data_IF_502030126737
#
_entry.id   IF_502030126737
#
_cell.length_a   1.000
_cell.length_b   1.000
_cell.length_c   1.000
_cell.angle_alpha   90.00
_cell.angle_beta   90.00
_cell.angle_gamma   90.00
#
_symmetry.space_group_name_H-M   'P 1'
#
loop_
_entity.id
_entity.type
_entity.pdbx_description
1 polymer ?
#
# COMPACT_ATOMS: atom_id res chain seq x y z
N UNK A 1 17.76 14.54 8.48
CA UNK A 1 18.20 15.58 6.98
C UNK A 1 17.60 15.83 6.25
N UNK A 2 17.03 16.77 5.07
CA UNK A 2 16.59 16.96 4.20
C UNK A 2 17.30 17.60 3.04
N UNK A 3 17.46 16.83 1.81
CA UNK A 3 18.17 18.17 0.52
C UNK A 3 17.09 18.14 -0.86
N UNK A 4 16.84 19.33 -0.51
CA UNK A 4 16.37 19.97 -1.66
C UNK A 4 17.10 20.79 -3.07
N UNK A 5 16.68 20.31 -3.68
CA UNK A 5 17.92 21.11 -5.14
C UNK A 5 16.83 21.56 -6.26
N UNK A 6 17.02 23.14 -6.09
CA UNK A 6 16.14 23.94 -6.70
C UNK A 6 16.92 24.79 -7.72
N UNK A 7 17.07 24.75 -9.13
CA UNK A 7 17.40 25.52 -10.04
C UNK A 7 19.04 25.27 -9.87
N UNK A 8 19.73 24.35 -9.66
CA UNK A 8 21.25 23.97 -9.06
C UNK A 8 21.59 24.52 -7.90
N UNK A 9 21.03 24.53 -7.36
CA UNK A 9 21.38 25.26 -5.77
C UNK A 9 20.58 24.31 -4.92
N UNK A 10 21.40 23.66 -3.91
CA UNK A 10 21.12 22.87 -3.27
C UNK A 10 20.90 23.46 -1.83
N UNK A 11 19.26 23.37 -1.37
CA UNK A 11 19.44 23.93 0.11
C UNK A 11 18.84 22.68 1.04
N UNK A 12 19.59 22.27 2.23
CA UNK A 12 20.37 21.54 2.96
C UNK A 12 18.92 21.74 4.48
N UNK A 13 18.11 21.01 4.77
CA UNK A 13 17.31 20.98 5.70
C UNK A 13 17.92 20.13 7.20
N UNK A 14 17.46 20.61 7.97
CA UNK A 14 18.33 19.72 9.11
C UNK A 14 17.11 19.94 10.61
N UNK A 15 16.26 18.86 10.73
CA UNK A 15 15.65 18.88 11.78
C UNK A 15 16.71 18.72 13.31
N UNK A 16 16.90 20.16 14.11
CA UNK A 16 17.94 20.58 15.41
C UNK A 16 16.55 20.11 16.25
N UNK A 17 16.52 18.93 16.33
CA UNK A 17 15.45 18.41 17.89
C UNK A 17 16.26 18.92 19.16
N UNK A 18 17.54 19.26 19.46
CA UNK A 18 18.36 19.67 20.98
C UNK A 18 17.92 20.91 20.69
N UNK A 19 17.61 21.91 19.80
CA UNK A 19 17.35 23.49 19.78
C UNK A 19 16.03 23.56 19.66
N UNK A 20 15.06 22.58 19.28
CA UNK A 20 13.69 23.09 18.97
C UNK A 20 13.10 23.88 17.29
N UNK A 21 14.28 23.51 16.61
CA UNK A 21 14.21 24.05 15.51
C UNK A 21 14.73 23.13 14.41
N UNK A 22 13.95 23.70 13.05
CA UNK A 22 14.42 23.09 11.53
C UNK A 22 15.13 24.25 10.59
N UNK A 23 16.28 24.10 10.37
CA UNK A 23 17.07 25.17 9.83
C UNK A 23 17.22 25.04 8.43
N UNK A 24 17.36 25.75 7.26
CA UNK A 24 17.25 25.19 6.13
C UNK A 24 18.43 26.45 5.90
N UNK A 25 19.57 25.97 5.15
CA UNK A 25 20.73 26.61 5.11
C UNK A 25 21.20 25.76 3.33
N UNK A 26 21.98 27.49 2.73
CA UNK A 26 22.93 26.90 1.41
C UNK A 26 24.04 26.22 2.25
N UNK A 27 25.28 25.69 1.21
CA UNK A 27 26.27 25.03 1.48
C UNK A 27 27.31 25.88 0.26
N UNK A 28 28.03 27.03 0.73
CA UNK A 28 29.32 27.43 -0.64
C UNK A 28 30.30 27.05 -0.49
N UNK A 29 31.29 26.11 -1.13
CA UNK A 29 32.37 25.83 -1.26
C UNK A 29 33.13 27.39 -1.06
N UNK A 30 34.12 27.31 -0.31
CA UNK A 30 35.18 28.20 -0.32
C UNK A 30 36.60 27.51 -0.19
N UNK A 31 37.23 27.91 -1.43
CA UNK A 31 38.57 27.70 -1.45
C UNK A 31 39.24 27.41 -2.26
N UNK A 32 40.55 26.83 -2.70
CA UNK A 32 41.36 26.12 -3.85
C UNK A 32 41.36 25.33 -3.78
N UNK A 33 41.13 24.27 -5.16
CA UNK A 33 41.38 22.83 -5.50
C UNK A 33 42.09 22.24 -4.60
N UNK A 34 43.15 22.68 -3.49
CA UNK A 34 43.87 21.74 -2.74
C UNK A 34 43.29 21.24 -1.27
N UNK A 35 42.04 22.88 -0.79
CA UNK A 35 41.38 22.93 0.36
C UNK A 35 40.63 23.31 0.16
N UNK A 36 39.56 22.96 -0.23
CA UNK A 36 37.60 23.65 0.40
C UNK A 36 37.12 23.13 1.17
N UNK A 37 36.85 24.44 1.88
CA UNK A 37 35.97 24.10 3.19
C UNK A 37 34.49 24.90 2.81
N UNK A 38 33.38 24.18 3.07
CA UNK A 38 31.99 24.51 2.93
C UNK A 38 31.46 25.60 4.01
N UNK A 39 30.95 26.63 3.77
CA UNK A 39 29.99 27.09 4.28
C UNK A 39 28.46 27.38 4.22
N UNK A 40 28.08 27.26 5.57
CA UNK A 40 26.29 27.01 5.37
C UNK A 40 26.13 28.59 5.86
N UNK A 41 25.39 29.03 5.00
CA UNK A 41 24.24 29.98 4.74
C UNK A 41 23.19 29.87 4.90
N UNK A 42 22.21 30.49 6.52
CA UNK A 42 20.95 30.42 6.99
C UNK A 42 20.16 31.03 6.54
N UNK A 43 19.14 30.23 5.62
CA UNK A 43 17.95 30.93 4.82
C UNK A 43 16.75 31.17 5.87
N UNK A 44 16.62 29.80 6.37
CA UNK A 44 14.76 29.99 6.95
C UNK A 44 15.14 29.28 8.34
N UNK A 45 14.97 29.64 9.52
CA UNK A 45 14.60 28.86 10.85
C UNK A 45 13.27 28.48 11.10
N UNK A 46 12.51 27.46 11.06
CA UNK A 46 11.30 27.05 11.34
C UNK A 46 11.26 26.50 12.81
N UNK A 47 10.61 27.27 13.64
CA UNK A 47 10.19 27.39 15.00
C UNK A 47 8.98 27.38 15.30
N UNK A 48 8.47 26.97 16.75
CA UNK A 48 6.90 26.64 17.53
C UNK A 48 6.39 27.63 16.55
N UNK A 49 5.57 27.33 16.22
CA UNK A 49 4.39 28.27 15.83
C UNK A 49 3.63 28.82 16.76
N UNK A 50 3.52 30.34 16.68
CA UNK A 50 2.27 30.80 17.58
C UNK A 50 1.10 31.13 16.79
N UNK A 51 0.22 30.02 16.95
CA UNK A 51 -1.49 29.58 15.91
C UNK A 51 -1.85 29.15 16.92
N UNK A 52 -3.24 29.42 16.74
CA UNK A 52 -4.37 29.08 17.33
C UNK A 52 -4.73 27.12 17.52
N UNK A 53 -4.11 26.78 16.09
CA UNK A 53 -4.02 25.71 15.41
C UNK A 53 -3.09 24.33 16.51
N UNK A 54 -1.87 24.77 16.58
CA UNK A 54 -0.74 24.79 17.20
C UNK A 54 -1.02 24.06 18.78
N UNK A 55 -0.74 23.24 19.50
CA UNK A 55 -1.24 22.69 20.68
C UNK A 55 -0.24 23.22 21.36
N UNK A 56 -0.93 24.24 22.40
CA UNK A 56 0.32 25.18 23.18
C UNK A 56 1.64 24.18 23.97
N UNK A 57 1.05 23.32 24.45
CA UNK A 57 1.64 22.12 25.63
C UNK A 57 2.38 21.24 25.01
N UNK A 58 2.52 21.08 23.48
CA UNK A 58 3.45 20.28 23.19
C UNK A 58 4.85 21.29 22.65
N UNK A 59 5.49 20.61 23.11
CA UNK A 59 7.34 21.40 22.38
C UNK A 59 7.58 21.09 21.46
N UNK A 60 8.22 22.06 20.16
CA UNK A 60 8.56 21.74 19.16
C UNK A 60 10.07 20.79 18.97
N UNK A 61 9.38 19.50 18.60
CA UNK A 61 10.80 18.82 19.13
C UNK A 61 10.44 17.82 17.77
N UNK A 62 11.39 18.48 16.56
CA UNK A 62 11.11 18.14 14.97
C UNK A 62 12.04 16.48 15.31
N UNK A 63 11.70 15.86 14.22
CA UNK A 63 12.47 14.62 14.33
C UNK A 63 12.84 14.10 12.29
N UNK A 64 12.08 14.71 11.84
CA UNK A 64 12.01 14.66 10.74
C UNK A 64 11.63 15.67 9.70
N UNK A 65 12.08 16.00 8.94
CA UNK A 65 11.96 17.29 7.67
C UNK A 65 11.90 16.91 6.06
N UNK A 66 10.49 17.21 5.42
CA UNK A 66 10.65 16.78 3.90
C UNK A 66 10.22 18.28 3.32
N UNK A 67 10.36 18.38 1.68
CA UNK A 67 9.70 19.07 1.19
C UNK A 67 9.34 19.04 -0.21
N UNK A 68 8.26 19.44 -0.50
CA UNK A 68 7.57 19.13 -1.42
C UNK A 68 8.24 19.99 -2.96
N UNK A 69 7.60 20.15 -4.25
CA UNK A 69 7.50 20.09 -5.26
C UNK A 69 7.43 22.07 -5.02
N UNK A 70 6.11 22.22 -4.31
CA UNK A 70 5.54 23.39 -3.74
C UNK A 70 6.31 24.17 -3.34
N UNK A 71 7.69 24.01 -2.48
CA UNK A 71 8.55 24.00 -1.22
C UNK A 71 7.47 24.46 -0.22
N UNK A 72 6.41 23.40 0.16
CA UNK A 72 5.94 23.67 1.76
C UNK A 72 6.98 22.71 2.26
N UNK A 73 6.80 22.26 3.11
CA UNK A 73 8.15 22.00 4.77
C UNK A 73 7.01 21.41 5.44
N UNK A 74 7.54 20.01 5.23
CA UNK A 74 6.60 19.07 6.42
C UNK A 74 7.45 18.81 7.68
N UNK A 75 7.44 18.93 8.66
CA UNK A 75 8.09 18.28 9.68
C UNK A 75 7.38 17.41 10.90
N UNK A 76 7.87 16.37 11.33
CA UNK A 76 7.60 15.52 11.84
C UNK A 76 7.88 15.65 13.36
N UNK A 77 6.91 16.04 14.33
CA UNK A 77 6.98 16.68 15.39
C UNK A 77 6.73 15.65 16.70
N UNK A 78 7.39 15.20 17.82
CA UNK A 78 7.11 14.05 17.99
C UNK A 78 5.80 14.72 19.61
N UNK A 79 5.47 13.74 19.88
CA UNK A 79 4.26 13.99 20.55
C UNK A 79 3.00 14.43 20.31
N UNK A 80 3.26 14.94 17.98
CA UNK A 80 1.77 15.35 17.57
C UNK A 80 1.03 14.22 16.90
N UNK A 81 -0.19 13.94 17.08
CA UNK A 81 -0.51 12.87 16.27
C UNK A 81 -1.64 13.31 15.77
N UNK A 82 -1.70 14.77 14.97
CA UNK A 82 -2.42 15.11 13.73
C UNK A 82 -1.87 15.14 12.37
N UNK A 83 -0.88 14.60 12.47
CA UNK A 83 0.25 14.20 11.35
C UNK A 83 1.42 15.37 11.82
N UNK A 84 1.93 15.22 10.10
CA UNK A 84 3.24 16.19 10.02
C UNK A 84 2.87 18.19 10.30
N UNK A 85 3.38 18.54 11.06
CA UNK A 85 3.45 19.82 10.90
C UNK A 85 3.58 20.85 9.29
N UNK A 86 3.20 21.84 8.69
CA UNK A 86 3.06 21.90 7.46
C UNK A 86 3.61 23.39 7.43
N UNK A 87 4.91 24.11 6.94
CA UNK A 87 5.22 25.15 6.83
C UNK A 87 4.86 25.80 5.82
N UNK A 88 4.96 26.95 5.29
CA UNK A 88 5.63 27.88 3.95
C UNK A 88 7.25 27.89 3.77
N UNK A 89 7.48 27.98 2.32
CA UNK A 89 8.90 28.34 2.61
C UNK A 89 9.44 30.10 3.71
N UNK A 90 8.28 30.65 3.95
CA UNK A 90 8.82 31.68 4.65
C UNK A 90 8.54 31.82 6.09
N UNK A 91 8.62 29.88 6.10
CA UNK A 91 8.47 29.67 7.64
C UNK A 91 6.68 30.06 8.51
N UNK A 92 5.52 30.32 7.78
CA UNK A 92 4.42 30.47 8.15
C UNK A 92 3.94 28.68 8.30
N UNK A 93 3.25 28.58 9.50
CA UNK A 93 2.62 27.73 9.83
C UNK A 93 0.89 27.61 8.76
N UNK A 94 0.72 26.32 8.23
CA UNK A 94 -0.17 26.22 7.49
C UNK A 94 -1.23 25.18 8.00
N UNK A 95 -1.14 24.30 8.75
CA UNK A 95 -1.90 23.59 9.71
C UNK A 95 -0.92 21.76 9.86
N UNK A 96 -2.00 20.99 9.97
CA UNK A 96 -0.91 19.67 9.93
C UNK A 96 -1.18 18.62 8.38
N UNK A 97 -1.01 17.58 7.94
CA UNK A 97 -1.17 16.72 6.98
C UNK A 97 -0.77 15.03 7.19
N UNK A 98 -1.68 14.55 6.87
CA UNK A 98 -1.31 12.83 6.74
C UNK A 98 -1.55 12.16 8.56
N UNK A 99 -2.40 13.09 9.14
CA UNK A 99 -2.93 12.42 10.36
C UNK A 99 -3.28 10.50 10.26
N UNK A 100 -2.95 9.85 11.13
CA UNK A 100 -3.28 8.47 11.16
C UNK A 100 -4.70 8.44 11.64
N UNK A 101 -5.13 7.59 11.23
CA UNK A 101 -6.61 7.40 11.84
C UNK A 101 -6.74 6.50 12.93
N UNK A 102 -7.86 6.80 13.86
CA UNK A 102 -7.80 5.98 15.55
C UNK A 102 -8.71 4.17 14.75
N UNK A 103 -8.08 3.79 15.38
CA UNK A 103 -8.34 2.69 15.11
C UNK A 103 -9.52 1.92 15.45
N UNK A 104 -10.79 1.46 14.95
CA UNK A 104 -12.10 0.69 15.17
C UNK A 104 -11.83 -0.01 16.04
N UNK A 105 -11.12 -0.70 17.12
CA UNK A 105 -10.53 -1.67 18.06
C UNK A 105 -12.16 -1.71 19.02
N UNK A 106 -12.70 -2.95 19.39
CA UNK A 106 -14.00 -3.19 20.60
C UNK A 106 -13.73 -1.86 21.27
N UNK A 107 -12.83 -1.66 22.41
CA UNK A 107 -12.17 -0.83 23.34
C UNK A 107 -12.94 0.61 22.47
N UNK A 108 -12.23 1.04 21.46
CA UNK A 108 -12.67 2.27 20.96
C UNK A 108 -14.33 2.32 21.03
N UNK A 109 -14.92 1.57 20.12
CA UNK A 109 -15.86 1.68 20.08
C UNK A 109 -16.70 1.55 21.10
N UNK A 110 -16.21 0.20 22.31
CA UNK A 110 -17.42 0.76 23.25
C UNK A 110 -17.43 1.88 24.83
N UNK A 111 -15.51 2.61 24.13
CA UNK A 111 -15.23 3.95 24.60
C UNK A 111 -16.50 5.30 24.09
N UNK A 112 -17.05 5.09 22.70
CA UNK A 112 -17.14 5.50 22.05
C UNK A 112 -18.97 5.82 22.70
N UNK A 113 -19.43 4.57 22.42
CA UNK A 113 -20.76 4.25 23.03
C UNK A 113 -20.85 4.26 24.31
N UNK A 114 -19.91 4.66 25.39
CA UNK A 114 -20.14 4.85 26.42
C UNK A 114 -20.44 6.17 26.74
N UNK A 115 -19.75 6.84 25.62
CA UNK A 115 -19.71 8.47 25.79
C UNK A 115 -20.78 9.07 25.48
N UNK A 116 -22.00 8.16 24.95
CA UNK A 116 -22.99 9.00 24.55
C UNK A 116 -24.12 8.53 25.17
N UNK A 117 -23.30 7.49 26.87
CA UNK A 117 -24.53 7.51 27.32
C UNK A 117 -24.29 8.34 28.94
N UNK A 118 -22.83 8.85 28.72
CA UNK A 118 -22.31 9.28 30.38
C UNK A 118 -22.48 10.93 30.19
N UNK A 119 -22.41 11.34 31.42
CA UNK A 119 -22.69 13.03 31.71
C UNK A 119 -20.76 13.54 30.79
N UNK A 120 -21.15 14.78 30.73
CA UNK A 120 -19.93 15.18 29.94
C UNK A 120 -18.77 15.22 31.00
N UNK A 121 -19.27 15.47 32.32
CA UNK A 121 -17.69 15.19 33.22
C UNK A 121 -17.56 14.05 33.24
N UNK A 122 -18.32 12.61 33.45
CA UNK A 122 -17.78 11.57 33.03
C UNK A 122 -17.20 10.85 31.78
N UNK A 123 -18.01 11.18 30.94
CA UNK A 123 -16.42 11.46 29.59
C UNK A 123 -15.83 12.05 29.43
N UNK A 124 -15.28 12.90 30.05
CA UNK A 124 -14.02 13.85 29.73
C UNK A 124 -13.06 12.52 30.59
N UNK A 125 -12.93 12.01 31.41
CA UNK A 125 -12.70 11.19 32.74
C UNK A 125 -12.22 9.89 31.94
N UNK A 126 -12.78 9.38 30.57
CA UNK A 126 -12.61 8.16 30.03
C UNK A 126 -11.50 8.54 29.10
N UNK A 127 -10.01 7.36 28.78
CA UNK A 127 -9.28 7.07 27.83
C UNK A 127 -9.63 7.94 26.38
N UNK A 128 -8.55 8.83 25.74
CA UNK A 128 -9.20 9.31 24.28
C UNK A 128 -8.32 8.33 24.28
N UNK A 129 -9.30 7.56 23.05
CA UNK A 129 -7.92 7.16 21.59
C UNK A 129 -7.51 8.18 21.18
N UNK A 130 -6.06 8.42 20.95
CA UNK A 130 -5.49 8.88 20.09
C UNK A 130 -4.53 8.41 19.23
N UNK A 131 -4.52 8.85 18.07
CA UNK A 131 -4.00 8.16 16.73
C UNK A 131 -2.27 8.12 17.21
N UNK A 132 -1.75 7.31 16.80
CA UNK A 132 -0.15 6.93 16.84
C UNK A 132 0.52 8.19 15.90
N UNK A 133 1.53 8.84 16.34
CA UNK A 133 2.28 9.77 15.34
C UNK A 133 2.90 8.88 14.24
N UNK A 134 3.16 9.94 13.08
CA UNK A 134 4.04 9.83 11.73
C UNK A 134 5.38 9.55 12.54
N UNK A 135 6.18 8.24 12.51
CA UNK A 135 7.53 8.26 13.00
C UNK A 135 8.47 8.59 11.84
N UNK A 136 8.29 8.34 10.14
CA UNK A 136 9.02 8.77 9.37
C UNK A 136 8.07 9.09 8.00
N UNK A 137 8.89 9.87 7.05
CA UNK A 137 8.06 10.34 5.78
C UNK A 137 9.57 10.25 4.73
N UNK A 138 9.04 10.04 3.19
CA UNK A 138 9.51 10.76 2.47
C UNK A 138 8.34 10.94 0.86
N UNK A 139 9.42 11.14 -0.31
CA UNK A 139 8.65 11.56 -1.21
C UNK A 139 8.83 11.15 -2.91
N UNK A 140 7.90 10.60 -3.53
CA UNK A 140 8.31 10.06 -4.59
C UNK A 140 8.58 11.37 -5.56
N UNK A 141 8.98 11.31 -6.58
CA UNK A 141 8.70 12.07 -8.00
C UNK A 141 7.75 12.80 -8.54
N UNK A 142 6.25 11.74 -8.00
CA UNK A 142 5.33 12.67 -8.34
C UNK A 142 4.49 13.08 -7.30
N UNK A 143 5.51 13.80 -6.18
CA UNK A 143 5.03 14.09 -5.31
C UNK A 143 4.12 13.40 -4.17
N UNK A 144 4.07 12.40 -4.16
CA UNK A 144 2.97 11.50 -3.47
C UNK A 144 4.23 11.61 -1.76
N UNK A 145 3.46 11.73 -0.87
CA UNK A 145 4.30 11.64 0.46
C UNK A 145 3.74 10.37 1.00
N UNK A 146 5.12 9.18 1.47
CA UNK A 146 4.93 7.76 2.04
C UNK A 146 5.16 8.41 3.62
N UNK A 147 4.53 7.62 4.51
CA UNK A 147 4.76 8.18 5.79
C UNK A 147 5.15 6.58 6.44
N UNK A 148 5.51 6.43 7.69
CA UNK A 148 5.76 5.03 8.05
C UNK A 148 5.51 5.87 9.58
N UNK A 149 4.63 4.40 10.56
CA UNK A 149 4.32 4.60 12.02
C UNK A 149 4.58 3.70 12.44
N UNK A 150 5.84 4.11 13.87
CA UNK A 150 6.50 3.23 14.21
C UNK A 150 5.12 2.62 15.34
N UNK A 151 4.18 1.58 14.65
CA UNK A 151 3.62 0.68 15.55
C UNK A 151 3.73 -0.64 15.98
N UNK A 152 3.32 -1.17 16.97
CA UNK A 152 3.86 -2.40 17.88
C UNK A 152 2.51 -3.92 17.00
N UNK A 153 1.53 -3.48 16.52
CA UNK A 153 0.86 -4.14 16.24
C UNK A 153 0.77 -4.07 14.75
N UNK A 154 0.08 -4.96 13.89
CA UNK A 154 -0.11 -5.50 12.61
C UNK A 154 -1.13 -4.34 12.17
N UNK A 155 -1.29 -3.30 12.45
CA UNK A 155 -2.19 -2.03 12.36
C UNK A 155 -1.89 -1.50 10.96
N UNK A 156 -3.11 -0.99 9.78
CA UNK A 156 -3.19 -1.14 8.74
C UNK A 156 -2.47 0.33 7.86
N UNK A 157 -2.10 1.26 8.95
CA UNK A 157 -1.07 2.21 8.72
C UNK A 157 0.71 2.73 8.98
N UNK A 158 0.86 1.39 9.24
CA UNK A 158 2.24 1.08 8.94
C UNK A 158 2.71 1.99 7.85
N UNK A 159 2.48 2.02 6.94
CA UNK A 159 2.87 2.46 5.25
C UNK A 159 1.55 3.09 5.20
N UNK A 160 2.15 4.37 4.41
CA UNK A 160 0.97 4.69 3.82
C UNK A 160 0.97 5.63 2.56
N UNK A 161 0.60 5.85 1.43
CA UNK A 161 0.94 6.90 0.15
C UNK A 161 -0.15 7.64 0.19
N UNK A 162 0.35 9.22 0.41
CA UNK A 162 -0.60 10.21 0.32
C UNK A 162 -0.59 11.25 -0.36
N UNK A 163 -1.38 11.59 -1.22
CA UNK A 163 -1.97 12.46 -2.15
C UNK A 163 -2.20 13.74 -1.12
N UNK A 164 -1.75 15.06 -2.09
CA UNK A 164 -1.82 16.03 -2.17
C UNK A 164 -2.93 16.54 -0.89
N UNK A 165 -4.27 16.10 -0.51
CA UNK A 165 -5.22 16.08 0.20
C UNK A 165 -5.08 15.40 1.54
N UNK A 166 -4.09 14.59 1.73
CA UNK A 166 -3.84 14.02 2.52
C UNK A 166 -4.38 12.62 2.88
N UNK A 167 -5.11 12.14 1.85
CA UNK A 167 -5.93 11.07 1.85
C UNK A 167 -5.05 9.83 1.28
N UNK A 168 -4.79 8.44 2.02
CA UNK A 168 -4.45 7.46 1.84
C UNK A 168 -4.84 6.81 0.51
N UNK A 169 -4.05 6.54 -0.30
CA UNK A 169 -4.48 5.94 -1.66
C UNK A 169 -4.70 4.69 -1.95
N UNK A 170 -3.26 4.15 -1.01
CA UNK A 170 -3.44 2.65 -0.95
C UNK A 170 -4.84 2.03 0.32
N UNK A 171 -5.52 2.54 1.04
CA UNK A 171 -6.73 1.79 1.33
C UNK A 171 -7.60 1.86 0.53
N UNK A 172 -7.87 2.89 -0.83
CA UNK A 172 -9.13 3.11 -1.46
C UNK A 172 -8.27 2.07 -2.74
N UNK A 173 -7.65 1.41 -2.73
CA UNK A 173 -7.00 0.19 -3.74
C UNK A 173 -7.61 -0.83 -3.39
N UNK A 174 -7.95 -0.95 -2.06
CA UNK A 174 -7.92 -2.17 -1.32
C UNK A 174 -6.80 -2.76 -0.93
N UNK A 175 -6.17 -2.16 -0.74
CA UNK A 175 -4.77 -2.87 0.17
C UNK A 175 -4.62 -2.90 1.32
N UNK A 176 -5.74 -2.68 1.96
CA UNK A 176 -6.05 -2.56 3.68
C UNK A 176 -5.64 -4.06 4.27
N UNK A 177 -5.44 -4.86 2.98
CA UNK A 177 -5.02 -6.05 4.10
C UNK A 177 -2.87 -6.61 3.45
N UNK A 178 -2.30 -5.67 3.33
CA UNK A 178 -0.99 -5.78 3.19
C UNK A 178 -0.44 -5.62 4.66
N UNK A 179 0.42 -6.47 4.72
CA UNK A 179 1.22 -6.95 5.52
C UNK A 179 2.85 -6.19 5.82
N UNK A 180 3.19 -5.16 5.83
CA UNK A 180 4.82 -4.59 5.68
C UNK A 180 5.72 -5.53 7.03
N UNK A 181 7.08 -5.62 6.62
CA UNK A 181 7.64 -6.72 7.30
C UNK A 181 7.26 -7.65 7.66
N UNK A 182 7.76 -8.38 9.38
CA UNK A 182 7.63 -9.64 9.50
C UNK A 182 6.36 -9.36 10.54
N UNK A 183 5.16 -9.43 9.69
CA UNK A 183 3.70 -9.54 10.40
C UNK A 183 3.52 -10.57 11.13
N UNK A 184 4.11 -11.49 10.57
CA UNK A 184 3.73 -12.80 11.80
C UNK A 184 5.19 -12.19 13.12
N UNK A 185 3.84 -12.10 14.40
CA UNK A 185 5.23 -12.41 15.54
C UNK A 185 5.78 -13.88 16.00
N UNK A 186 7.22 -13.54 15.33
CA UNK A 186 8.10 -14.70 15.63
C UNK A 186 8.49 -15.39 17.15
N UNK A 187 8.15 -16.15 17.54
CA UNK A 187 8.50 -16.75 18.98
C UNK A 187 9.68 -17.26 18.63
N UNK A 188 10.86 -16.44 19.11
CA UNK A 188 12.26 -16.88 19.56
C UNK A 188 13.04 -16.88 20.83
N UNK A 189 13.21 -17.71 21.15
CA UNK A 189 13.80 -18.23 22.54
C UNK A 189 13.09 -17.52 23.67
N UNK A 190 11.52 -17.59 23.63
CA UNK A 190 10.75 -16.82 24.48
C UNK A 190 10.03 -15.42 24.37
N UNK A 191 10.70 -14.87 23.61
CA UNK A 191 10.47 -13.59 23.45
C UNK A 191 9.61 -13.54 21.74
N UNK A 192 8.24 -13.10 21.51
CA UNK A 192 8.04 -12.54 20.24
C UNK A 192 8.56 -11.58 19.60
N UNK A 193 8.74 -11.51 18.52
CA UNK A 193 9.03 -10.66 17.40
C UNK A 193 8.53 -9.93 16.68
N UNK A 194 7.66 -8.47 16.85
CA UNK A 194 6.98 -7.97 15.52
C UNK A 194 7.92 -6.90 14.71
N UNK A 195 8.00 -6.77 13.47
CA UNK A 195 8.64 -5.40 13.17
C UNK A 195 8.37 -4.21 13.54
N UNK A 196 9.20 -3.34 13.56
CA UNK A 196 9.07 -2.14 13.98
C UNK A 196 9.86 -0.71 13.01
N UNK A 197 9.41 -0.37 12.26
CA UNK A 197 9.32 0.37 11.29
C UNK A 197 9.82 1.30 11.20
N UNK A 198 10.71 1.67 11.04
CA UNK A 198 11.56 2.98 11.74
C UNK A 198 11.73 3.70 10.85
N UNK A 199 12.29 3.87 9.69
CA UNK A 199 12.36 4.75 8.64
C UNK A 199 11.75 4.56 7.04
N UNK A 200 11.62 5.02 6.09
CA UNK A 200 11.54 5.02 4.90
C UNK A 200 12.71 5.56 3.77
N UNK A 201 12.49 4.86 2.76
CA UNK A 201 13.23 5.67 1.51
C UNK A 201 12.51 5.00 0.36
N UNK A 202 12.23 5.85 -0.34
CA UNK A 202 11.68 5.71 -1.65
C UNK A 202 12.43 6.05 -2.93
N UNK A 203 12.66 5.38 -3.46
CA UNK A 203 13.47 5.42 -4.62
C UNK A 203 13.43 6.19 -5.56
N UNK A 204 14.35 6.82 -6.52
CA UNK A 204 13.57 7.01 -7.71
C UNK A 204 12.95 6.54 -9.06
N UNK A 205 12.92 5.25 -8.96
CA UNK A 205 12.31 4.17 -9.61
C UNK A 205 11.17 3.78 -9.28
N UNK A 206 10.48 4.13 -8.13
CA UNK A 206 9.02 3.99 -7.00
C UNK A 206 9.70 2.98 -5.97
N UNK A 207 10.37 2.44 -6.54
CA UNK A 207 11.07 1.05 -4.92
C UNK A 207 11.22 1.45 -3.72
N UNK A 208 10.29 1.27 -2.80
CA UNK A 208 10.15 1.30 -1.28
C UNK A 208 10.85 0.74 -0.16
N UNK A 209 12.28 0.80 0.16
CA UNK A 209 12.70 0.08 1.13
C UNK A 209 12.35 1.29 2.40
N UNK A 210 12.17 -0.47 3.46
CA UNK A 210 11.30 0.07 5.10
C UNK A 210 11.90 -0.54 5.81
N UNK A 211 12.76 0.11 6.61
CA UNK A 211 13.93 0.01 7.64
C UNK A 211 13.02 -0.65 9.20
N UNK A 212 13.32 -1.87 9.50
CA UNK A 212 13.14 -2.56 10.37
C UNK A 212 14.11 -2.37 11.65
N UNK A 213 13.80 -1.34 12.89
CA UNK A 213 14.53 -1.68 13.67
C UNK A 213 14.72 -2.62 14.64
N UNK A 214 13.64 -3.58 14.90
CA UNK A 214 14.07 -4.78 15.37
C UNK A 214 14.83 -5.69 15.11
N UNK A 215 14.75 -6.42 13.35
CA UNK A 215 15.27 -7.14 12.99
C UNK A 215 16.42 -6.44 12.14
N UNK A 216 16.92 -5.22 12.48
CA UNK A 216 17.87 -4.86 11.67
C UNK A 216 17.54 -5.19 9.79
N UNK A 217 16.59 -5.40 9.15
CA UNK A 217 15.98 -5.72 8.20
C UNK A 217 15.53 -4.68 7.22
N UNK A 218 16.25 -4.48 5.58
CA UNK A 218 15.51 -3.74 4.91
C UNK A 218 14.18 -4.74 4.24
N UNK A 219 13.44 -4.37 4.09
CA UNK A 219 12.24 -5.18 3.18
C UNK A 219 12.34 -3.72 2.24
N UNK A 220 11.99 -4.51 0.93
CA UNK A 220 12.14 -3.50 -0.28
C UNK A 220 10.99 -3.91 -1.17
N UNK A 221 10.14 -3.28 -1.31
CA UNK A 221 8.47 -3.22 -2.01
C UNK A 221 8.76 -2.71 -3.43
N UNK A 222 7.81 -2.96 -4.14
CA UNK A 222 7.39 -2.18 -5.24
C UNK A 222 6.37 -0.99 -4.89
N UNK A 223 5.54 -0.32 -5.98
CA UNK A 223 5.02 1.01 -5.48
C UNK A 223 3.62 0.21 -5.05
N UNK A 224 3.24 -1.22 -5.81
CA UNK A 224 2.16 -1.67 -5.41
C UNK A 224 2.14 -2.67 -4.20
N UNK A 225 3.46 -2.03 -3.48
CA UNK A 225 3.51 -2.87 -1.98
C UNK A 225 3.67 -4.59 -2.00
N UNK A 226 3.85 -5.24 -3.23
CA UNK A 226 4.45 -6.43 -3.36
C UNK A 226 6.12 -6.10 -2.84
N UNK A 227 6.67 -7.65 -1.84
CA UNK A 227 7.61 -7.65 -1.18
C UNK A 227 8.80 -7.97 -2.34
N UNK A 228 9.85 -7.53 -2.72
CA UNK A 228 10.82 -7.77 -3.71
C UNK A 228 11.72 -8.27 -3.10
N UNK A 229 12.40 -7.94 -1.97
CA UNK A 229 13.68 -8.65 -0.99
C UNK A 229 13.81 -7.80 0.32
N UNK A 230 14.40 -8.94 0.97
CA UNK A 230 14.57 -8.86 2.27
C UNK A 230 16.11 -8.76 2.51
N UNK A 231 16.64 -7.80 3.35
CA UNK A 231 18.26 -7.79 3.01
C UNK A 231 18.96 -7.51 4.47
N UNK A 232 20.06 -7.52 5.16
CA UNK A 232 20.82 -6.72 5.93
C UNK A 232 20.07 -8.09 7.27
N UNK A 233 20.24 -7.16 8.55
CA UNK A 233 20.00 -7.73 9.76
C UNK A 233 21.17 -7.76 10.97
N UNK A 234 20.41 -8.24 12.43
CA UNK A 234 21.23 -7.98 13.28
C UNK A 234 22.21 -9.18 13.50
N UNK A 235 23.49 -8.46 13.91
CA UNK A 235 24.55 -9.37 13.80
C UNK A 235 26.09 -8.62 13.88
N UNK A 236 26.92 -9.42 13.69
CA UNK A 236 28.87 -8.46 13.84
C UNK A 236 29.19 -9.15 12.28
N UNK A 237 28.48 -9.63 11.63
CA UNK A 237 28.60 -9.83 9.74
C UNK A 237 28.67 -8.99 9.09
N UNK A 238 29.71 -9.07 7.51
CA UNK A 238 29.40 -8.28 6.86
C UNK A 238 27.72 -8.08 5.97
N UNK A 239 27.23 -6.42 5.99
CA UNK A 239 26.11 -6.21 5.88
C UNK A 239 24.87 -6.54 7.09
N UNK A 240 25.51 -6.67 8.44
CA UNK A 240 24.28 -6.79 9.63
C UNK A 240 24.90 -5.54 10.52
N UNK A 241 24.23 -5.20 11.37
CA UNK A 241 23.97 -3.86 12.24
C UNK A 241 23.80 -4.62 13.82
N UNK A 242 24.52 -3.63 14.39
CA UNK A 242 24.27 -3.75 15.79
C UNK A 242 22.79 -2.72 16.06
N UNK A 243 22.44 -1.83 15.39
CA UNK A 243 21.35 -0.71 15.58
C UNK A 243 21.11 0.26 14.31
N UNK A 244 19.77 -0.34 13.53
CA UNK A 244 19.90 0.66 12.29
C UNK A 244 18.98 2.11 12.82
N UNK A 245 19.55 3.08 11.89
CA UNK A 245 18.60 4.46 12.77
C UNK A 245 18.20 4.87 11.10
N UNK A 246 18.63 4.44 10.14
CA UNK A 246 18.34 5.65 8.48
C UNK A 246 18.54 4.34 7.62
N UNK A 247 17.71 4.64 6.77
CA UNK A 247 18.38 3.86 5.26
C UNK A 247 17.60 5.17 4.22
N UNK A 248 18.36 5.29 3.67
CA UNK A 248 18.67 6.38 2.31
C UNK A 248 19.15 5.46 0.78
N UNK A 249 18.68 5.63 -0.86
CA UNK A 249 18.65 5.04 -1.53
C UNK A 249 19.23 6.18 -2.76
N UNK A 250 20.74 5.83 -3.36
CA UNK A 250 20.76 6.31 -4.51
C UNK A 250 21.00 5.77 -5.72
N UNK A 251 20.79 5.85 -6.92
CA UNK A 251 20.35 5.10 -7.80
C UNK A 251 20.09 3.87 -7.74
N UNK A 252 21.13 2.87 -8.00
CA UNK A 252 20.90 1.36 -7.93
C UNK A 252 21.73 0.64 -5.90
N UNK A 253 22.27 1.56 -5.18
CA UNK A 253 22.75 1.42 -3.94
C UNK A 253 21.64 1.79 -2.96
N UNK A 254 21.53 0.75 -1.72
CA UNK A 254 21.11 1.56 -0.83
C UNK A 254 21.90 1.61 0.32
N UNK A 255 21.45 2.68 0.91
CA UNK A 255 23.01 3.01 2.44
C UNK A 255 22.23 2.80 3.69
N UNK A 256 22.40 1.82 4.53
CA UNK A 256 21.88 1.74 5.82
C UNK A 256 23.14 2.55 6.99
N UNK A 257 22.65 3.30 7.65
CA UNK A 257 23.29 3.96 8.91
C UNK A 257 23.00 3.16 10.01
N UNK A 258 24.17 2.28 10.72
CA UNK A 258 24.56 1.87 12.12
C UNK A 258 24.75 2.77 13.09
N UNK A 259 23.87 3.41 13.85
CA UNK A 259 24.40 4.75 14.75
C UNK A 259 25.29 4.01 15.80
N UNK A 260 24.83 3.14 16.20
CA UNK A 260 25.90 1.84 17.15
C UNK A 260 27.35 1.68 16.73
N UNK A 261 27.30 1.47 15.66
CA UNK A 261 28.30 1.38 14.94
C UNK A 261 29.24 2.44 14.46
N UNK A 262 28.84 3.77 14.32
CA UNK A 262 28.76 4.91 13.39
C UNK A 262 30.00 4.75 12.21
N UNK A 263 28.82 3.71 11.21
CA UNK A 263 29.10 2.95 10.20
C UNK A 263 27.76 3.35 8.88
N UNK A 264 28.29 3.71 7.40
CA UNK A 264 27.09 3.63 6.90
C UNK A 264 27.90 1.88 6.17
N UNK A 265 26.36 1.39 5.70
CA UNK A 265 26.95 0.34 4.85
C UNK A 265 26.21 0.45 3.75
N UNK A 266 26.73 0.20 2.79
CA UNK A 266 26.25 0.19 1.41
C UNK A 266 25.76 -1.37 0.49
N UNK A 267 24.69 -1.11 0.49
CA UNK A 267 24.17 -2.51 -0.66
C UNK A 267 24.15 -1.68 -2.37
N UNK A 268 24.66 -2.58 -3.27
CA UNK A 268 24.63 -2.78 -4.80
C UNK A 268 23.76 -4.17 -4.91
N UNK A 269 22.88 -3.18 -5.72
CA UNK A 269 22.54 -3.99 -6.74
C UNK A 269 23.08 -5.13 -7.06
N UNK A 270 22.01 -6.33 -7.02
CA UNK A 270 23.05 -7.76 -7.70
C UNK A 270 22.64 -7.41 -8.90
N UNK A 271 22.74 -8.70 -10.30
CA UNK A 271 21.94 -8.89 -11.13
C UNK A 271 21.11 -9.60 -10.84
N UNK A 272 20.38 -9.91 -10.00
CA UNK A 272 19.24 -11.04 -10.02
C UNK A 272 18.31 -9.65 -9.55
N UNK A 273 18.69 -8.78 -8.96
CA UNK A 273 18.11 -7.71 -8.51
C UNK A 273 17.62 -6.06 -9.67
N UNK A 274 18.82 -6.75 -10.17
CA UNK A 274 18.85 -5.67 -11.83
C UNK A 274 17.65 -6.21 -12.73
N UNK A 275 17.41 -7.53 -12.73
CA UNK A 275 16.61 -8.39 -13.52
C UNK A 275 15.32 -7.74 -13.29
N UNK A 276 14.92 -8.26 -11.97
CA UNK A 276 13.69 -7.76 -11.63
C UNK A 276 13.52 -6.14 -11.44
N UNK A 277 13.93 -5.79 -11.08
CA UNK A 277 13.30 -3.74 -10.94
C UNK A 277 13.76 -3.18 -13.00
N UNK A 278 14.02 -4.23 -13.19
CA UNK A 278 13.63 -3.99 -14.78
C UNK A 278 12.51 -4.45 -15.12
N UNK A 279 12.32 -5.76 -14.75
CA UNK A 279 10.80 -6.25 -14.97
C UNK A 279 9.58 -5.42 -14.36
N UNK A 280 9.76 -4.70 -13.33
CA UNK A 280 8.72 -4.21 -12.64
C UNK A 280 8.85 -2.40 -13.71
N UNK A 281 9.90 -2.18 -13.78
CA UNK A 281 9.77 -0.86 -14.72
C UNK A 281 9.09 -0.82 -15.64
N UNK A 282 9.26 -2.16 -16.57
CA UNK A 282 9.02 -2.77 -18.21
C UNK A 282 7.30 -2.63 -17.85
N UNK A 283 6.80 -3.56 -16.72
CA UNK A 283 5.53 -3.82 -16.29
C UNK A 283 4.72 -2.61 -16.23
N UNK A 284 5.36 -1.12 -15.32
CA UNK A 284 4.35 0.00 -14.80
C UNK A 284 4.31 0.84 -15.77
N UNK A 285 5.32 0.39 -16.84
CA UNK A 285 5.21 1.16 -18.62
C UNK A 285 4.32 1.33 -19.38
N UNK A 286 3.32 -0.28 -18.85
CA UNK A 286 2.78 -0.97 -19.87
C UNK A 286 3.04 -1.81 -20.78
N UNK A 287 4.73 -2.02 -20.74
CA UNK A 287 5.49 -2.29 -21.76
C UNK A 287 4.99 -4.52 -21.36
N UNK A 288 4.14 -4.78 -21.04
CA UNK A 288 3.97 -5.89 -20.57
C UNK A 288 4.73 -7.55 -21.45
N UNK A 289 4.77 -7.59 -22.98
CA UNK A 289 5.61 -8.11 -23.30
C UNK A 289 6.77 -8.25 -22.96
N UNK A 290 7.39 -7.09 -23.66
CA UNK A 290 9.13 -6.60 -22.84
C UNK A 290 9.53 -7.46 -21.45
N UNK A 291 8.46 -7.08 -20.56
CA UNK A 291 8.52 -7.75 -19.45
C UNK A 291 9.00 -9.13 -18.92
N UNK A 292 7.90 -9.88 -19.81
CA UNK A 292 8.31 -11.30 -20.12
C UNK A 292 9.66 -11.57 -20.00
N UNK A 293 10.11 -11.23 -21.01
CA UNK A 293 11.70 -12.05 -20.86
C UNK A 293 12.60 -11.77 -19.54
N UNK A 294 12.68 -10.50 -18.97
CA UNK A 294 13.53 -10.60 -17.38
C UNK A 294 12.66 -11.06 -16.64
N UNK A 295 11.09 -11.53 -16.43
CA UNK A 295 10.68 -12.52 -15.89
C UNK A 295 10.98 -14.00 -15.78
N UNK A 296 10.78 -14.10 -17.15
CA UNK A 296 11.45 -15.59 -17.46
C UNK A 296 13.05 -15.89 -16.92
N UNK A 297 13.62 -14.64 -16.89
CA UNK A 297 15.48 -14.96 -16.44
C UNK A 297 15.39 -15.08 -15.02
N UNK A 298 14.20 -14.14 -14.33
CA UNK A 298 14.12 -14.37 -12.84
C UNK A 298 13.86 -15.85 -12.30
N UNK A 299 12.87 -16.31 -13.16
CA UNK A 299 12.38 -18.27 -12.74
C UNK A 299 14.26 -19.18 -13.19
N UNK A 300 14.49 -18.41 -14.12
CA UNK A 300 15.71 -19.39 -14.69
C UNK A 300 16.89 -19.54 -13.50
N UNK A 301 17.21 -18.06 -13.14
CA UNK A 301 18.40 -18.61 -11.62
C UNK A 301 17.40 -18.85 -10.41
N UNK A 302 16.29 -17.90 -9.83
CA UNK A 302 15.13 -18.32 -8.75
C UNK A 302 14.41 -19.48 -9.19
N UNK A 303 13.50 -20.58 -9.28
CA UNK A 303 12.53 -20.87 -9.77
C UNK A 303 11.35 -20.50 -8.39
N UNK A 304 11.68 -20.56 -7.07
CA UNK A 304 10.63 -20.15 -6.09
C UNK A 304 10.48 -18.39 -5.94
N UNK A 305 11.32 -17.68 -6.73
CA UNK A 305 10.50 -16.57 -6.98
C UNK A 305 9.25 -16.63 -7.54
N UNK A 306 8.50 -16.53 -6.05
CA UNK A 306 6.97 -16.46 -6.60
C UNK A 306 6.23 -15.06 -7.08
N UNK A 307 7.36 -13.84 -7.40
CA UNK A 307 6.51 -12.34 -7.83
C UNK A 307 6.40 -12.83 -9.22
N UNK A 308 7.88 -13.55 -9.77
CA UNK A 308 7.90 -13.56 -11.17
C UNK A 308 6.71 -14.26 -11.95
N UNK A 309 6.33 -15.44 -11.31
CA UNK A 309 4.90 -16.20 -11.75
C UNK A 309 3.45 -14.83 -11.92
N UNK A 310 3.55 -14.52 -10.95
CA UNK A 310 2.53 -13.02 -10.76
C UNK A 310 2.76 -12.18 -11.98
N UNK A 311 3.86 -12.00 -12.13
CA UNK A 311 4.21 -11.00 -13.46
C UNK A 311 4.32 -11.54 -14.62
N UNK A 312 4.79 -12.99 -14.78
CA UNK A 312 4.29 -13.52 -15.80
C UNK A 312 2.89 -13.44 -16.36
N UNK A 313 2.04 -14.04 -15.62
CA UNK A 313 0.49 -14.35 -15.05
C UNK A 313 -0.12 -13.09 -15.59
N UNK A 314 0.03 -11.48 -15.00
CA UNK A 314 -0.09 -10.64 -15.13
C UNK A 314 0.28 -9.94 -17.09
N UNK A 315 1.13 -10.39 -17.23
CA UNK A 315 2.08 -10.13 -18.75
C UNK A 315 0.69 -10.96 -19.56
N UNK A 316 0.97 -12.24 -19.20
CA UNK A 316 -0.23 -13.12 -20.41
C UNK A 316 -1.62 -12.38 -20.11
N UNK A 317 -2.23 -12.17 -19.00
CA UNK A 317 -3.60 -11.63 -18.64
C UNK A 317 -3.65 -10.26 -19.73
N UNK A 318 -2.89 -9.56 -19.70
CA UNK A 318 -2.95 -8.30 -20.36
C UNK A 318 -2.67 -8.64 -22.02
N UNK A 319 -2.37 -9.59 -22.42
CA UNK A 319 -2.05 -9.92 -24.02
C UNK A 319 -3.73 -10.22 -24.32
N UNK A 320 -4.05 -11.03 -23.44
CA UNK A 320 -5.41 -11.59 -23.41
C UNK A 320 -5.13 -13.39 -23.91
N UNK A 321 -4.07 -13.86 -23.57
CA UNK A 321 -3.62 -14.68 -23.10
C UNK A 321 -3.90 -15.83 -21.73
N UNK A 322 -5.12 -15.92 -21.41
CA UNK A 322 -5.58 -16.32 -20.21
C UNK A 322 -5.62 -17.76 -19.95
N UNK A 323 -5.41 -18.75 -21.07
CA UNK A 323 -5.30 -20.29 -20.29
C UNK A 323 -3.71 -19.93 -19.61
N UNK A 324 -2.64 -19.26 -20.74
CA UNK A 324 -1.37 -19.14 -20.27
C UNK A 324 -1.18 -18.46 -18.77
N UNK A 325 -2.25 -16.83 -18.60
CA UNK A 325 -2.16 -16.58 -17.00
C UNK A 325 -2.43 -17.47 -16.25
N UNK A 326 -3.61 -17.96 -16.27
CA UNK A 326 -4.16 -18.87 -15.58
C UNK A 326 -3.27 -20.20 -14.98
N UNK A 327 -2.88 -20.72 -15.82
CA UNK A 327 -1.52 -21.29 -15.42
C UNK A 327 -0.35 -21.06 -14.38
N UNK A 328 0.62 -19.68 -14.61
CA UNK A 328 1.02 -19.20 -13.57
C UNK A 328 0.32 -18.47 -12.89
N UNK A 329 -0.71 -18.13 -12.25
CA UNK A 329 -1.41 -18.00 -11.38
C UNK A 329 -1.62 -18.77 -10.36
N UNK A 330 -1.86 -20.13 -11.16
CA UNK A 330 -2.34 -21.39 -10.31
C UNK A 330 -1.97 -21.67 -8.83
N UNK A 331 -0.54 -21.58 -8.48
CA UNK A 331 -0.16 -21.70 -7.44
C UNK A 331 0.34 -20.64 -6.53
N UNK A 332 0.18 -19.33 -7.04
CA UNK A 332 0.36 -17.74 -6.47
C UNK A 332 -0.16 -16.71 -6.40
N UNK A 333 -1.40 -17.06 -7.27
CA UNK A 333 -2.68 -15.59 -6.67
C UNK A 333 -3.45 -16.55 -7.09
N UNK A 334 -4.53 -16.39 -6.35
CA UNK A 334 -5.49 -17.26 -6.29
C UNK A 334 -6.35 -15.74 -7.19
N UNK A 335 -6.65 -14.64 -6.66
CA UNK A 335 -7.04 -13.32 -7.11
C UNK A 335 -6.73 -13.38 -8.91
N UNK A 336 -5.70 -13.39 -9.04
CA UNK A 336 -5.29 -13.17 -10.71
C UNK A 336 -5.61 -14.48 -11.37
N UNK A 337 -5.76 -15.62 -10.72
CA UNK A 337 -6.38 -16.81 -11.13
C UNK A 337 -7.77 -16.71 -11.57
N UNK A 338 -8.38 -16.10 -10.18
CA UNK A 338 -10.40 -15.98 -10.69
C UNK A 338 -10.22 -14.64 -11.62
N UNK A 339 -9.46 -13.79 -12.05
CA UNK A 339 -9.59 -12.52 -12.93
C UNK A 339 -9.23 -13.31 -14.16
N UNK A 340 -8.38 -13.86 -14.59
CA UNK A 340 -8.18 -14.36 -15.84
C UNK A 340 -9.13 -15.59 -16.20
N UNK A 341 -9.46 -16.09 -15.29
CA UNK A 341 -10.97 -17.24 -15.58
C UNK A 341 -11.94 -16.43 -15.87
N UNK A 342 -12.35 -15.22 -15.10
CA UNK A 342 -13.19 -14.21 -15.25
C UNK A 342 -13.40 -13.65 -16.29
N UNK A 343 -12.03 -13.47 -17.01
CA UNK A 343 -11.96 -12.79 -18.44
C UNK A 343 -12.57 -13.81 -19.30
N UNK A 344 -10.94 -15.08 -19.19
CA UNK A 344 -11.44 -15.86 -20.65
C UNK A 344 -13.06 -16.34 -20.46
N UNK A 345 -13.96 -16.43 -19.70
CA UNK A 345 -15.25 -16.80 -19.46
C UNK A 345 -16.13 -15.84 -20.11
N UNK A 346 -15.85 -14.56 -19.94
CA UNK A 346 -16.59 -13.55 -20.83
C UNK A 346 -15.92 -13.04 -22.26
N UNK A 347 -15.05 -13.31 -22.87
CA UNK A 347 -14.75 -13.84 -23.97
C UNK A 347 -15.09 -14.53 -24.60
N UNK A 348 -15.18 -16.15 -23.98
CA UNK A 348 -15.63 -17.46 -24.69
C UNK A 348 -17.24 -17.15 -24.74
N UNK A 349 -17.59 -16.73 -23.69
CA UNK A 349 -19.66 -15.99 -24.09
C UNK A 349 -19.50 -15.06 -25.28
N UNK A 350 -18.27 -14.19 -25.11
CA UNK A 350 -18.83 -13.15 -26.45
C UNK A 350 -18.49 -13.51 -27.79
N UNK A 351 -17.74 -14.36 -27.84
CA UNK A 351 -17.20 -15.00 -28.99
C UNK A 351 -17.80 -16.38 -29.36
N UNK A 352 -18.85 -16.83 -29.04
CA UNK A 352 -19.85 -17.76 -29.00
C UNK A 352 -21.48 -17.34 -28.81
N UNK A 353 -21.67 -15.77 -28.83
CA UNK A 353 -22.73 -15.24 -28.23
C UNK A 353 -24.00 -15.60 -29.54
N UNK A 354 -23.97 -15.47 -30.50
CA UNK A 354 -24.84 -15.96 -31.96
C UNK A 354 -25.24 -17.56 -31.47
N UNK A 355 -24.01 -18.56 -31.31
CA UNK A 355 -24.51 -20.12 -31.11
C UNK A 355 -25.59 -20.14 -29.47
N UNK A 356 -24.89 -19.15 -28.26
CA UNK A 356 -26.14 -19.25 -27.29
C UNK A 356 -27.43 -18.52 -27.20
N UNK A 357 -27.22 -17.85 -28.24
CA UNK A 357 -28.69 -17.10 -28.66
C UNK A 357 -29.25 -18.35 -29.02
N UNK A 358 -29.05 -18.59 -30.49
CA UNK A 358 -29.85 -20.13 -30.76
C UNK A 358 -30.38 -20.84 -29.55
N UNK A 359 -29.03 -21.45 -29.05
CA UNK A 359 -29.75 -22.25 -28.39
C UNK A 359 -30.39 -21.89 -27.02
N UNK A 360 -30.40 -21.05 -26.63
CA UNK A 360 -31.15 -20.03 -25.44
C UNK A 360 -33.09 -19.97 -26.47
N UNK A 361 -33.04 -19.58 -27.41
CA UNK A 361 -34.27 -19.64 -28.65
C UNK A 361 -34.86 -20.52 -28.60
N UNK A 362 -33.98 -22.00 -29.44
CA UNK A 362 -34.66 -23.10 -28.93
C UNK A 362 -35.27 -23.86 -27.84
N UNK A 363 -34.62 -23.65 -27.02
CA UNK A 363 -34.99 -23.82 -26.04
C UNK A 363 -36.42 -23.05 -25.32
N UNK A 364 -36.85 -22.33 -25.40
CA UNK A 364 -37.68 -21.33 -25.22
C UNK A 364 -39.07 -21.97 -26.15
N UNK A 365 -38.74 -21.94 -27.34
CA UNK A 365 -39.68 -22.40 -28.64
C UNK A 365 -40.28 -24.05 -27.81
N UNK A 366 -38.99 -25.09 -27.56
CA UNK A 366 -39.10 -26.31 -26.95
C UNK A 366 -40.36 -26.10 -25.38
N UNK A 367 -39.66 -25.58 -25.07
CA UNK A 367 -40.96 -24.72 -23.43
C UNK A 367 -42.36 -24.55 -23.78
N UNK A 368 -42.33 -23.85 -25.00
CA UNK A 368 -43.58 -23.22 -25.59
C UNK A 368 -44.35 -24.17 -25.72
N UNK A 369 -44.13 -25.05 -27.02
CA UNK A 369 -44.36 -26.09 -27.27
C UNK A 369 -45.02 -27.10 -26.49
N UNK A 370 -43.86 -27.52 -25.15
CA UNK A 370 -44.54 -28.50 -24.28
C UNK A 370 -45.44 -28.07 -23.49
N UNK A 371 -45.32 -26.61 -22.88
CA UNK A 371 -46.65 -26.43 -22.62
C UNK A 371 -47.95 -25.88 -23.40
N UNK A 372 -47.75 -25.72 -24.38
CA UNK A 372 -49.01 -25.38 -25.33
C UNK A 372 -49.42 -26.75 -25.44
N UNK A 373 -48.94 -28.06 -25.63
CA UNK A 373 -49.07 -29.57 -25.69
C UNK A 373 -49.63 -30.31 -24.53
N UNK A 374 -49.70 -29.79 -22.82
CA UNK A 374 -49.59 -30.14 -22.03
C UNK A 374 -51.05 -29.45 -21.88
N UNK A 375 -51.57 -28.37 -22.01
CA UNK A 375 -52.47 -27.57 -22.05
C UNK A 375 -53.50 -28.26 -23.16
N UNK A 376 -53.14 -28.77 -24.22
CA UNK A 376 -53.98 -29.24 -24.90
C UNK A 376 -54.14 -30.94 -24.23
N UNK A 377 -53.35 -31.74 -23.80
CA UNK A 377 -53.92 -32.93 -23.19
C UNK A 377 -54.76 -32.69 -21.90
N UNK A 378 -54.65 -31.60 -21.25
CA UNK A 378 -55.23 -31.23 -19.99
C UNK A 378 -56.84 -30.98 -20.36
N UNK A 379 -56.95 -30.20 -21.26
CA UNK A 379 -58.03 -30.03 -21.68
C UNK A 379 -58.92 -30.63 -22.31
N UNK A 380 -58.28 -31.66 -22.91
CA UNK A 380 -58.97 -32.89 -23.64
C UNK A 380 -59.95 -34.43 -22.10
N UNK A 381 -58.74 -34.13 -21.54
CA UNK A 381 -59.15 -34.75 -19.89
C UNK A 381 -60.21 -34.52 -19.37
N UNK A 382 -60.36 -33.01 -19.07
CA UNK A 382 -61.50 -32.09 -18.74
C UNK A 382 -62.73 -32.81 -19.71
N UNK A 383 -62.77 -32.86 -21.16
CA UNK A 383 -63.52 -32.41 -21.80
C UNK A 383 -64.09 -33.68 -21.76
N UNK A 384 -63.01 -35.37 -21.65
CA UNK A 384 -63.66 -36.57 -21.15
C UNK A 384 -64.46 -36.63 -19.49
N UNK A 385 -63.48 -36.53 -18.94
CA UNK A 385 -64.32 -36.03 -17.41
C UNK A 385 -66.00 -35.60 -17.59
N UNK A 386 -65.67 -34.39 -18.24
CA UNK A 386 -66.95 -33.78 -17.96
C UNK A 386 -68.42 -34.65 -18.87
N UNK A 387 -67.60 -35.08 -20.15
CA UNK A 387 -68.48 -36.46 -20.77
C UNK A 387 -68.71 -37.49 -19.95
N UNK A 388 -68.35 -38.09 -19.14
CA UNK A 388 -68.17 -39.18 -18.12
C UNK A 388 -69.01 -38.47 -16.70
N UNK A 389 -69.28 -37.22 -16.82
CA UNK A 389 -70.02 -37.25 -15.39
C UNK A 389 -71.26 -37.02 -16.27
N UNK A 390 -71.47 -36.67 -17.09
CA UNK A 390 -72.69 -35.86 -17.99
C UNK A 390 -73.54 -37.49 -17.94
N UNK A 391 -72.93 -38.30 -18.57
CA UNK A 391 -73.40 -40.28 -18.46
C UNK A 391 -73.80 -40.53 -16.92
N UNK A 392 -73.18 -40.36 -16.41
CA UNK A 392 -73.64 -41.03 -15.36
C UNK A 392 -74.17 -40.02 -14.45
N UNK A 393 -74.91 -38.80 -14.56
CA UNK A 393 -75.86 -38.05 -14.51
C UNK A 393 -77.29 -38.48 -14.72
N UNK A 394 -77.58 -38.99 -16.26
CA UNK A 394 -78.19 -39.04 -17.28
C UNK A 394 -78.38 -40.71 -16.98
N UNK A 395 -77.98 -41.71 -16.18
CA UNK A 395 -77.87 -42.79 -15.82
C UNK A 395 -78.89 -42.82 -14.39
N UNK A 396 -78.80 -41.43 -13.79
CA UNK A 396 -79.88 -41.24 -12.65
C UNK A 396 -81.11 -40.66 -12.59
N UNK A 397 -81.43 -39.93 -13.59
CA UNK A 397 -82.68 -39.52 -13.81
C UNK A 397 -83.70 -40.51 -14.83
N UNK A 398 -83.49 -42.22 -15.25
CA UNK A 398 -83.99 -43.00 -15.71
C UNK A 398 -84.38 -44.06 -14.49
N UNK A 399 -84.10 -43.81 -13.48
CA UNK A 399 -84.32 -44.76 -12.50
C UNK A 399 -85.55 -43.85 -11.30
#
# INVERSE_FOLDING_TARGET
VYVDVDEGESTIYVADNSNDRVVAFTVDEIGTDEYKTSVGKVKVVYTRPDASMYDSSVTFNPSKVLVDAAKNVYVCIKSITKGAAVFSKEGDFNGYFGANRVEATGEVLMNAFWKLIFSREQAKRMRRSVPVEISNFDIDSDNFIYTVTESKSADTDILKKLNSAGTNIYTNLGYSDYTFGDALTKYYRGQTYSSQITDIDVSADGTINLLDLKTGRVFQYDDECQLLFIFGGIGQQKGTFNIVNAVESRGSNVYVLDGRKCSITVFKQTEFGSIVHNAIALFNKGKYEEARQPWEEALRRDSNYWLAYIGLGNAYLNEGDYDTAMKYFYYNSKSGYNDAFKSWRMNFIRDNFTVFAIVILVLLVGIYVLSTWRNKVRARKRTEQEKLFKERNKGKEDV
#
